data_IF_081054885550
#
_entry.id   IF_081054885550
#
_cell.length_a   1.000
_cell.length_b   1.000
_cell.length_c   1.000
_cell.angle_alpha   90.00
_cell.angle_beta   90.00
_cell.angle_gamma   90.00
#
_symmetry.space_group_name_H-M   'P 1'
#
loop_
_entity.id
_entity.type
_entity.pdbx_description
1 polymer ?
#
# COMPACT_ATOMS: atom_id res chain seq x y z
N UNK A 1 2.50 31.03 1.69
CA UNK A 1 3.49 30.92 0.51
C UNK A 1 2.41 31.83 -0.72
N UNK A 2 3.37 32.77 -1.00
CA UNK A 2 2.70 33.59 -2.03
C UNK A 2 2.09 32.99 -2.99
N UNK A 3 0.87 33.56 -4.16
CA UNK A 3 0.19 32.68 -4.89
C UNK A 3 1.06 32.54 -6.52
N UNK A 4 1.95 33.38 -6.27
CA UNK A 4 2.87 33.00 -7.29
C UNK A 4 3.59 32.34 -7.34
N UNK A 5 4.14 31.88 -6.22
CA UNK A 5 4.69 30.86 -5.68
C UNK A 5 4.03 29.44 -5.42
N UNK A 6 3.12 29.30 -5.51
CA UNK A 6 2.45 28.31 -5.36
C UNK A 6 1.70 27.81 -6.83
N UNK A 7 1.72 28.65 -8.14
CA UNK A 7 1.41 28.23 -9.53
C UNK A 7 2.88 28.10 -9.55
N UNK A 8 3.69 28.29 -9.52
CA UNK A 8 5.01 28.02 -10.12
C UNK A 8 5.12 26.74 -9.51
N UNK A 9 5.40 26.42 -8.25
CA UNK A 9 5.41 25.03 -7.95
C UNK A 9 4.70 24.07 -8.77
N UNK A 10 3.13 24.23 -8.44
CA UNK A 10 2.23 23.27 -9.69
C UNK A 10 2.69 23.26 -10.28
N UNK A 11 2.79 23.93 -11.57
CA UNK A 11 3.80 23.59 -12.65
C UNK A 11 4.73 22.58 -12.91
N UNK A 12 5.96 22.82 -12.46
CA UNK A 12 6.81 22.04 -11.86
C UNK A 12 6.38 20.48 -11.16
N UNK A 13 5.54 20.20 -10.49
CA UNK A 13 4.81 19.30 -9.73
C UNK A 13 4.49 18.39 -10.85
N UNK A 14 3.30 19.08 -11.91
CA UNK A 14 2.83 18.82 -13.06
C UNK A 14 3.91 18.28 -13.98
N UNK A 15 4.82 18.63 -14.31
CA UNK A 15 5.92 18.40 -15.04
C UNK A 15 6.23 16.71 -14.44
N UNK A 16 6.70 16.25 -13.08
CA UNK A 16 7.03 15.46 -12.41
C UNK A 16 6.30 14.41 -12.65
N UNK A 17 4.75 14.23 -12.48
CA UNK A 17 3.62 13.49 -12.51
C UNK A 17 3.99 13.07 -14.13
N UNK A 18 3.38 13.93 -15.06
CA UNK A 18 3.71 13.22 -16.22
C UNK A 18 4.96 13.06 -17.04
N UNK A 19 5.95 12.81 -16.24
CA UNK A 19 7.23 12.45 -16.23
C UNK A 19 7.28 10.57 -15.42
N UNK A 20 6.76 10.89 -14.81
CA UNK A 20 6.12 9.49 -13.60
C UNK A 20 5.16 8.58 -14.22
N UNK A 21 4.27 9.14 -14.96
CA UNK A 21 2.90 8.56 -15.57
C UNK A 21 3.42 8.15 -16.78
N UNK A 22 4.49 8.27 -17.83
CA UNK A 22 4.44 8.21 -18.67
C UNK A 22 5.19 6.98 -18.40
N UNK A 23 6.68 6.81 -17.81
CA UNK A 23 7.63 6.06 -17.45
C UNK A 23 6.39 4.64 -16.74
N UNK A 24 5.18 4.64 -16.48
CA UNK A 24 4.32 4.06 -15.40
C UNK A 24 3.92 2.86 -17.03
N UNK A 25 3.31 3.86 -18.09
CA UNK A 25 2.90 3.23 -19.42
C UNK A 25 4.03 2.30 -19.86
N UNK A 26 5.05 2.41 -19.64
CA UNK A 26 6.21 1.75 -20.68
C UNK A 26 6.05 0.20 -19.87
N UNK A 27 5.53 -0.11 -18.59
CA UNK A 27 5.88 -1.23 -18.10
C UNK A 27 4.03 -2.49 -18.27
N UNK A 28 3.60 -1.80 -19.51
CA UNK A 28 2.08 -2.32 -19.66
C UNK A 28 2.18 -2.93 -21.37
N UNK A 29 1.71 -3.89 -21.76
CA UNK A 29 1.40 -4.62 -22.62
C UNK A 29 0.31 -4.29 -23.56
N UNK A 30 -0.78 -3.74 -22.90
CA UNK A 30 -1.83 -3.27 -23.80
C UNK A 30 -2.09 -1.82 -23.86
N UNK A 31 -2.53 -1.46 -25.23
CA UNK A 31 -2.85 -0.13 -25.42
C UNK A 31 -4.40 0.49 -24.58
N UNK A 32 -4.92 -0.39 -24.02
CA UNK A 32 -5.71 0.54 -23.52
C UNK A 32 -5.11 1.06 -21.75
N UNK A 33 -4.35 0.90 -21.86
CA UNK A 33 -3.72 1.72 -20.46
C UNK A 33 -2.98 3.10 -20.74
N UNK A 34 -2.47 3.10 -22.34
CA UNK A 34 -1.56 4.05 -22.85
C UNK A 34 -2.59 5.24 -23.16
N UNK A 35 -4.23 4.97 -23.33
CA UNK A 35 -5.06 5.62 -23.90
C UNK A 35 -5.53 6.55 -22.71
N UNK A 36 -4.89 6.56 -21.65
CA UNK A 36 -5.12 7.33 -20.60
C UNK A 36 -4.19 8.44 -20.61
N UNK A 37 -4.47 9.89 -19.75
CA UNK A 37 -4.04 10.96 -19.50
C UNK A 37 -3.64 11.25 -17.99
N UNK A 38 -3.03 11.94 -17.59
CA UNK A 38 -2.79 12.72 -16.36
C UNK A 38 -2.99 13.74 -16.05
N UNK A 39 -3.89 14.41 -14.94
CA UNK A 39 -4.08 15.78 -15.27
C UNK A 39 -4.24 15.81 -13.76
N UNK A 40 -3.58 17.42 -13.48
CA UNK A 40 -3.85 17.93 -11.92
C UNK A 40 -5.52 18.67 -11.67
N UNK A 41 -6.01 18.20 -10.75
CA UNK A 41 -7.65 18.98 -10.21
C UNK A 41 -7.62 18.66 -8.51
N UNK A 42 -7.04 19.62 -8.33
CA UNK A 42 -7.11 20.35 -6.47
C UNK A 42 -8.39 19.97 -6.20
N UNK A 43 -9.69 19.75 -7.05
CA UNK A 43 -10.80 19.83 -6.39
C UNK A 43 -11.05 18.51 -6.00
N UNK A 44 -10.00 16.99 -6.55
CA UNK A 44 -10.60 15.82 -6.42
C UNK A 44 -9.74 15.70 -4.39
N UNK A 45 -9.21 16.38 -4.51
CA UNK A 45 -8.55 16.36 -2.61
C UNK A 45 -10.12 16.63 -1.55
N UNK A 46 -10.79 17.95 -2.14
CA UNK A 46 -11.96 17.94 -1.24
C UNK A 46 -13.01 17.39 -1.40
N UNK A 47 -13.01 16.54 -2.20
CA UNK A 47 -14.26 15.76 -2.42
C UNK A 47 -14.11 13.79 -1.80
N UNK A 48 -12.82 13.85 -1.85
CA UNK A 48 -12.18 12.34 -1.90
C UNK A 48 -11.18 12.02 -1.03
N UNK A 49 -10.35 13.22 -0.39
CA UNK A 49 -9.16 13.33 0.57
C UNK A 49 -8.12 12.41 -0.10
N UNK A 50 -8.04 12.28 -1.12
CA UNK A 50 -7.05 11.38 -1.61
C UNK A 50 -5.89 12.09 -2.33
N UNK A 51 -4.96 12.11 -2.58
CA UNK A 51 -3.88 12.59 -3.44
C UNK A 51 -3.97 12.24 -4.71
N UNK A 52 -4.23 11.00 -5.49
CA UNK A 52 -4.47 10.27 -6.11
C UNK A 52 -5.21 9.76 -6.90
N UNK A 53 -5.90 9.29 -8.34
CA UNK A 53 -7.32 8.66 -8.09
C UNK A 53 -7.59 8.30 -9.62
N UNK A 54 -7.77 7.49 -10.26
CA UNK A 54 -7.95 6.80 -11.59
C UNK A 54 -9.74 7.02 -11.66
N UNK A 55 -9.65 7.73 -12.88
CA UNK A 55 -11.51 7.62 -13.83
C UNK A 55 -11.15 6.73 -14.72
N UNK A 56 -11.87 5.41 -14.83
CA UNK A 56 -11.81 4.69 -15.95
C UNK A 56 -12.48 5.31 -17.08
N UNK A 57 -13.83 5.68 -16.98
CA UNK A 57 -14.73 6.28 -17.66
C UNK A 57 -14.16 7.26 -18.74
N UNK A 58 -13.56 7.90 -17.64
CA UNK A 58 -12.92 9.26 -18.50
C UNK A 58 -11.48 9.26 -19.01
N UNK A 59 -10.93 7.97 -18.79
CA UNK A 59 -9.63 7.74 -18.94
C UNK A 59 -8.37 8.83 -18.34
N UNK A 60 -8.95 9.14 -16.97
CA UNK A 60 -7.79 10.30 -16.57
C UNK A 60 -7.31 9.47 -15.50
N UNK A 61 -6.16 9.46 -15.06
CA UNK A 61 -5.15 9.57 -13.71
C UNK A 61 -5.28 11.07 -13.00
N UNK A 62 -5.95 11.14 -11.88
CA UNK A 62 -5.67 12.44 -11.57
C UNK A 62 -5.07 12.22 -10.07
N UNK A 63 -4.50 13.26 -10.00
CA UNK A 63 -3.35 13.90 -9.10
C UNK A 63 -4.08 15.92 -8.43
N UNK A 64 -3.91 15.47 -6.91
CA UNK A 64 -4.42 16.80 -6.30
C UNK A 64 -3.95 18.14 -5.84
N UNK A 65 -2.59 17.19 -5.31
CA UNK A 65 -1.63 18.00 -4.22
C UNK A 65 -0.06 18.44 -5.23
N UNK A 66 0.34 19.58 -4.95
CA UNK A 66 -0.30 20.68 -3.59
C UNK A 66 -1.32 21.68 -4.15
N UNK A 67 -2.19 21.66 -3.41
CA UNK A 67 -3.30 22.80 -3.07
C UNK A 67 -3.45 23.20 -1.96
N UNK A 68 -4.25 24.00 -1.63
CA UNK A 68 -4.42 25.28 -0.55
C UNK A 68 -4.63 24.11 1.01
N UNK A 69 -5.02 23.10 1.06
CA UNK A 69 -5.18 22.48 2.46
C UNK A 69 -4.16 21.69 2.52
N UNK A 70 -3.27 20.82 1.77
CA UNK A 70 -2.25 20.40 1.26
C UNK A 70 -1.44 21.10 0.45
N UNK A 71 -0.62 22.06 1.28
CA UNK A 71 0.50 22.65 0.54
C UNK A 71 1.68 22.59 0.38
N UNK A 72 2.03 21.29 -0.25
CA UNK A 72 3.14 20.59 -0.39
C UNK A 72 2.71 18.85 -1.38
N UNK A 73 3.56 18.36 -2.22
CA UNK A 73 3.27 17.54 -2.83
C UNK A 73 3.48 15.79 -1.89
N UNK A 74 1.99 15.32 -1.89
CA UNK A 74 1.88 14.58 -1.05
C UNK A 74 2.91 13.07 -1.79
N UNK A 75 3.49 12.75 -2.45
CA UNK A 75 3.88 11.89 -3.59
C UNK A 75 5.49 12.87 -4.10
N UNK A 76 6.53 13.42 -3.22
CA UNK A 76 7.73 14.40 -3.78
C UNK A 76 8.31 13.40 -4.44
N UNK A 77 8.89 12.03 -4.12
CA UNK A 77 9.61 11.40 -5.04
C UNK A 77 8.97 11.09 -6.06
N UNK A 78 10.03 11.03 -7.34
CA UNK A 78 9.67 10.42 -9.03
C UNK A 78 9.08 8.53 -8.51
N UNK A 79 9.89 8.04 -7.79
CA UNK A 79 9.56 6.82 -7.07
C UNK A 79 8.16 6.53 -6.88
N UNK A 80 7.80 7.44 -5.64
CA UNK A 80 6.50 7.43 -5.22
C UNK A 80 5.69 7.71 -6.31
N UNK A 81 5.98 8.70 -7.32
CA UNK A 81 4.32 8.75 -8.32
C UNK A 81 4.55 8.01 -9.27
N UNK A 82 5.67 7.20 -9.33
CA UNK A 82 5.40 5.67 -10.22
C UNK A 82 4.28 4.96 -9.69
N UNK A 83 4.86 4.29 -8.18
CA UNK A 83 4.23 3.49 -7.12
C UNK A 83 2.85 3.93 -7.33
N UNK A 84 2.41 4.80 -6.58
CA UNK A 84 1.07 5.28 -6.59
C UNK A 84 0.02 5.25 -8.05
N UNK A 85 0.52 6.26 -9.33
CA UNK A 85 0.29 5.69 -10.60
C UNK A 85 0.31 4.09 -11.00
N UNK A 86 1.49 3.29 -10.76
CA UNK A 86 0.77 1.94 -11.06
C UNK A 86 -0.11 1.49 -9.90
N UNK A 87 -0.29 1.58 -8.92
CA UNK A 87 -0.96 1.15 -7.84
C UNK A 87 -2.66 1.60 -8.50
N UNK A 88 -2.92 2.38 -9.23
CA UNK A 88 -4.10 2.92 -9.44
C UNK A 88 -4.54 2.30 -11.11
N UNK A 89 -3.76 2.21 -11.78
CA UNK A 89 -3.70 1.26 -12.63
C UNK A 89 -4.26 -0.16 -12.02
N UNK A 90 -3.64 -0.56 -11.67
CA UNK A 90 -3.54 -1.85 -10.64
C UNK A 90 -5.38 -2.43 -10.01
N UNK A 91 -6.16 -1.29 -9.80
CA UNK A 91 -6.99 -1.37 -9.89
C UNK A 91 -8.45 -1.91 -11.27
N UNK A 92 -7.63 -1.25 -12.54
CA UNK A 92 -8.30 -1.33 -13.57
C UNK A 92 -8.31 -3.00 -14.05
N UNK A 93 -6.92 -3.09 -13.50
CA UNK A 93 -6.59 -5.33 -13.70
C UNK A 93 -7.62 -6.11 -13.19
N UNK A 94 -7.69 -5.18 -11.30
CA UNK A 94 -8.83 -5.89 -10.67
C UNK A 94 -10.41 -6.61 -11.37
N UNK A 95 -10.30 -5.03 -11.90
CA UNK A 95 -12.00 -5.10 -12.26
C UNK A 95 -12.09 -5.90 -13.54
N UNK A 96 -11.03 -5.46 -14.12
CA UNK A 96 -11.24 -6.83 -15.45
C UNK A 96 -11.38 -8.45 -14.98
N UNK A 97 -10.39 -8.54 -14.18
CA UNK A 97 -10.08 -9.99 -13.80
C UNK A 97 -11.49 -10.79 -12.67
N UNK A 98 -11.92 -9.96 -11.63
CA UNK A 98 -12.69 -10.54 -10.73
C UNK A 98 -14.38 -9.76 -10.97
N UNK A 99 -14.55 -8.63 -12.02
CA UNK A 99 -15.78 -8.41 -11.82
C UNK A 99 -16.34 -7.50 -13.37
N UNK A 100 -15.80 -8.54 -14.53
CA UNK A 100 -16.17 -8.28 -15.74
C UNK A 100 -17.62 -7.60 -16.02
N UNK A 101 -17.57 -6.42 -16.25
CA UNK A 101 -18.84 -5.60 -16.44
C UNK A 101 -19.57 -5.20 -15.65
N UNK A 102 -19.09 -5.38 -14.28
CA UNK A 102 -19.63 -5.18 -12.87
C UNK A 102 -18.89 -4.17 -12.20
N UNK A 103 -18.60 -2.76 -12.98
CA UNK A 103 -18.47 -1.96 -11.42
C UNK A 103 -18.76 -1.75 -10.70
N UNK A 104 -19.87 -1.98 -10.46
CA UNK A 104 -20.85 -1.63 -9.27
C UNK A 104 -20.18 -2.87 -7.91
N UNK A 105 -20.24 -3.92 -8.37
CA UNK A 105 -19.71 -4.69 -7.65
C UNK A 105 -18.08 -4.60 -6.76
N UNK A 106 -17.27 -4.32 -7.68
CA UNK A 106 -16.05 -3.56 -7.14
C UNK A 106 -16.29 -3.11 -6.38
N UNK A 107 -16.88 -1.39 -6.64
CA UNK A 107 -17.52 -0.56 -5.46
C UNK A 107 -17.85 -0.91 -4.29
N UNK A 108 -18.38 -2.23 -4.12
CA UNK A 108 -19.40 -2.57 -3.14
C UNK A 108 -18.04 -3.23 -2.32
N UNK A 109 -17.39 -4.44 -3.04
CA UNK A 109 -16.40 -4.97 -2.03
C UNK A 109 -15.43 -3.83 -1.88
N UNK A 110 -15.02 -2.78 -2.75
CA UNK A 110 -13.75 -1.69 -2.43
C UNK A 110 -14.42 -1.17 -0.90
N UNK A 111 -15.42 -0.75 -0.57
CA UNK A 111 -16.58 -0.32 0.38
C UNK A 111 -16.37 -0.55 1.10
N UNK A 112 -16.92 -2.69 1.33
CA UNK A 112 -15.92 -3.65 2.77
C UNK A 112 -15.17 -4.00 2.86
N UNK A 113 -14.35 -4.26 2.15
CA UNK A 113 -13.13 -5.24 2.42
C UNK A 113 -11.88 -4.36 2.09
N UNK A 114 -10.46 -4.62 2.27
CA UNK A 114 -9.47 -4.08 2.15
C UNK A 114 -9.46 -4.26 1.28
N UNK A 115 -9.46 -6.06 0.77
CA UNK A 115 -8.48 -7.19 -0.59
C UNK A 115 -9.07 -6.32 -1.38
N UNK A 116 -9.64 -5.64 -2.21
CA UNK A 116 -9.23 -4.87 -3.69
C UNK A 116 -8.30 -4.16 -3.88
N UNK A 117 -8.11 -3.11 -2.73
CA UNK A 117 -6.48 -2.51 -2.17
C UNK A 117 -5.35 -3.19 -2.32
N UNK A 118 -5.78 -4.55 -1.12
CA UNK A 118 -4.19 -5.35 -1.36
C UNK A 118 -4.10 -6.34 -2.51
N UNK A 119 -4.99 -6.56 -3.38
CA UNK A 119 -4.60 -7.17 -4.74
C UNK A 119 -4.02 -6.16 -5.94
N UNK A 120 -4.52 -4.70 -5.50
CA UNK A 120 -3.78 -3.66 -6.69
C UNK A 120 -2.48 -3.19 -5.97
N UNK A 121 -2.19 -3.46 -4.70
CA UNK A 121 -0.98 -3.14 -4.04
C UNK A 121 0.28 -4.52 -4.27
N UNK A 122 -0.78 -5.56 -4.35
CA UNK A 122 0.18 -7.02 -4.89
C UNK A 122 0.74 -7.15 -6.19
N UNK A 123 -0.13 -6.75 -7.45
CA UNK A 123 -0.05 -6.31 -8.53
C UNK A 123 1.10 -5.57 -8.82
N UNK A 124 1.38 -3.97 -7.89
CA UNK A 124 2.35 -3.55 -8.12
C UNK A 124 3.85 -3.88 -7.47
N UNK A 125 3.44 -4.80 -6.83
CA UNK A 125 4.50 -5.30 -5.91
C UNK A 125 5.53 -6.55 -6.97
N UNK A 126 4.51 -6.61 -8.09
CA UNK A 126 5.06 -7.95 -9.08
C UNK A 126 6.44 -7.31 -9.95
N UNK A 127 6.16 -6.06 -9.88
CA UNK A 127 6.83 -5.22 -11.20
C UNK A 127 7.48 -4.12 -11.10
N UNK A 128 7.60 -3.61 -10.06
CA UNK A 128 7.73 -2.09 -9.15
C UNK A 128 7.79 -2.19 -7.53
N UNK A 129 8.49 -3.53 -6.90
CA UNK A 129 8.16 -3.47 -5.05
C UNK A 129 8.61 -2.34 -4.54
N UNK A 130 10.25 -1.73 -5.40
CA UNK A 130 10.69 -0.41 -4.60
C UNK A 130 9.60 0.88 -4.51
N UNK A 131 9.01 0.92 -5.33
CA UNK A 131 7.84 2.41 -5.40
C UNK A 131 6.83 2.00 -4.86
N UNK A 132 6.22 0.47 -4.54
CA UNK A 132 5.01 0.51 -3.53
C UNK A 132 5.79 0.68 -2.13
N UNK A 133 6.80 0.36 -2.03
CA UNK A 133 7.57 0.82 -0.88
C UNK A 133 7.82 2.08 -0.29
N UNK A 134 7.89 2.79 -1.51
CA UNK A 134 8.13 4.15 -1.71
C UNK A 134 7.03 5.11 -1.35
N UNK A 135 5.97 4.46 -2.39
CA UNK A 135 4.30 5.13 -2.03
C UNK A 135 4.13 4.99 0.01
N UNK A 136 4.33 3.94 0.51
CA UNK A 136 3.64 3.96 1.77
C UNK A 136 4.88 4.54 2.09
N UNK A 137 6.04 4.85 2.24
CA UNK A 137 6.96 5.51 3.01
C UNK A 137 6.19 7.17 3.37
N UNK A 138 6.38 7.51 2.12
CA UNK A 138 6.20 9.30 1.28
C UNK A 138 4.35 9.35 1.81
N UNK A 139 3.77 8.18 1.64
CA UNK A 139 1.97 8.69 2.37
C UNK A 139 1.83 8.88 4.09
N UNK A 140 3.06 7.92 4.32
CA UNK A 140 3.36 8.58 5.93
C UNK A 140 3.75 9.74 6.20
N UNK A 141 5.13 9.85 5.52
CA UNK A 141 6.05 11.17 5.63
C UNK A 141 4.22 12.37 5.48
N UNK A 142 3.70 12.20 4.49
CA UNK A 142 3.19 13.57 4.11
C UNK A 142 2.07 13.12 5.08
N UNK A 143 1.75 12.23 5.59
CA UNK A 143 0.50 12.23 6.24
C UNK A 143 0.81 12.84 7.66
N UNK A 144 1.99 12.31 8.32
CA UNK A 144 2.54 13.63 9.40
C UNK A 144 2.93 14.51 9.08
N UNK A 145 3.15 15.15 8.20
CA UNK A 145 3.86 16.61 7.55
C UNK A 145 2.43 17.17 7.84
N UNK A 146 1.13 16.98 7.62
CA UNK A 146 -0.07 17.46 7.21
C UNK A 146 -0.71 17.45 8.76
N UNK A 147 -0.38 16.81 9.59
CA UNK A 147 -0.56 16.91 11.17
C UNK A 147 0.30 17.65 11.98
N UNK A 148 1.41 18.39 11.22
CA UNK A 148 2.75 19.01 11.94
C UNK A 148 3.55 18.46 12.62
N UNK A 149 3.69 16.76 12.31
CA UNK A 149 4.59 16.12 12.86
C UNK A 149 5.81 15.89 11.90
N UNK A 150 6.84 16.79 11.53
CA UNK A 150 7.84 16.65 10.86
C UNK A 150 8.67 16.26 11.58
N UNK A 151 9.34 15.30 12.60
CA UNK A 151 10.19 14.55 12.90
C UNK A 151 10.37 13.52 12.61
N UNK A 152 9.20 13.01 11.98
CA UNK A 152 8.72 11.35 11.45
C UNK A 152 8.55 10.29 12.87
N UNK A 153 9.25 9.09 12.56
CA UNK A 153 9.27 8.06 13.40
C UNK A 153 10.63 7.57 13.74
N UNK A 154 11.48 8.57 13.18
CA UNK A 154 13.15 7.84 13.71
C UNK A 154 13.58 6.62 13.07
N UNK A 155 14.15 5.61 14.14
CA UNK A 155 14.21 4.32 13.50
C UNK A 155 13.26 3.38 13.34
N UNK A 156 12.13 3.70 13.95
CA UNK A 156 11.03 2.99 13.95
C UNK A 156 10.04 3.08 12.48
N UNK A 157 10.50 3.89 11.41
CA UNK A 157 9.90 4.30 10.36
C UNK A 157 10.32 3.39 8.94
N UNK A 158 11.02 3.04 8.87
CA UNK A 158 11.44 1.83 7.92
C UNK A 158 11.07 0.80 8.44
N UNK A 159 10.95 0.59 9.60
CA UNK A 159 10.78 -1.13 9.69
C UNK A 159 8.95 -0.82 9.67
N UNK A 160 8.21 0.31 10.18
CA UNK A 160 6.61 0.50 10.04
C UNK A 160 6.69 0.46 8.84
N UNK A 161 7.05 0.97 7.72
CA UNK A 161 6.42 1.43 6.12
C UNK A 161 6.76 0.13 5.48
N UNK A 162 7.57 -1.01 6.01
CA UNK A 162 7.99 -2.66 5.31
C UNK A 162 6.55 -3.25 5.83
N UNK A 163 6.54 -3.02 7.30
CA UNK A 163 5.30 -4.34 8.21
C UNK A 163 3.82 -3.65 7.41
N UNK A 164 4.41 -2.20 6.88
CA UNK A 164 2.38 -1.71 6.42
C UNK A 164 2.51 -2.09 5.03
N UNK A 165 3.37 -1.97 4.62
CA UNK A 165 3.70 -2.54 2.82
C UNK A 165 3.15 -4.00 2.65
N UNK A 166 3.64 -4.86 3.46
CA UNK A 166 3.55 -6.03 3.44
C UNK A 166 1.90 -6.27 3.96
N UNK A 167 1.50 -5.51 4.88
CA UNK A 167 0.00 -5.22 5.11
C UNK A 167 -1.16 -5.21 3.93
N UNK A 168 -0.31 -3.85 3.34
CA UNK A 168 -1.24 -3.02 1.97
C UNK A 168 -1.13 -4.18 0.87
N UNK A 169 0.00 -5.27 1.32
CA UNK A 169 0.19 -6.26 -0.17
C UNK A 169 -0.84 -8.12 0.60
N UNK A 170 -1.10 -7.69 1.53
CA UNK A 170 -1.84 -9.07 1.95
C UNK A 170 -0.85 -10.13 2.34
N UNK A 171 0.67 -9.77 2.20
CA UNK A 171 1.64 -10.91 2.10
C UNK A 171 1.87 -11.44 3.92
N UNK A 172 2.60 -12.40 3.80
CA UNK A 172 3.08 -13.13 5.62
C UNK A 172 3.96 -11.49 6.33
N UNK A 173 3.54 -11.86 7.35
CA UNK A 173 4.19 -10.84 8.65
C UNK A 173 4.30 -11.86 9.78
N UNK A 174 5.95 -11.61 10.45
CA UNK A 174 6.37 -11.90 11.43
C UNK A 174 6.74 -11.02 12.80
N UNK A 175 6.66 -10.18 12.80
CA UNK A 175 6.64 -9.03 13.77
C UNK A 175 5.85 -8.94 14.28
N UNK A 176 5.71 -9.18 15.94
CA UNK A 176 5.35 -8.60 16.86
C UNK A 176 4.50 -7.44 16.86
N UNK A 177 3.18 -6.99 16.26
CA UNK A 177 2.80 -6.22 16.13
C UNK A 177 2.09 -4.81 17.37
N UNK A 178 2.12 -5.89 18.45
CA UNK A 178 1.88 -5.10 19.45
C UNK A 178 2.83 -5.17 20.38
N UNK A 179 3.95 -5.89 20.50
CA UNK A 179 5.14 -5.22 20.88
C UNK A 179 6.02 -4.30 20.20
N UNK A 180 5.96 -4.55 18.81
CA UNK A 180 6.17 -2.96 18.11
C UNK A 180 5.98 -1.86 18.34
N UNK A 181 4.38 -1.72 18.57
CA UNK A 181 3.68 -0.47 18.64
C UNK A 181 4.10 -0.23 20.13
N UNK A 182 3.96 -1.17 21.38
CA UNK A 182 4.55 -0.61 22.21
C UNK A 182 5.98 0.02 22.45
N UNK A 183 6.47 -0.51 21.88
CA UNK A 183 8.11 -0.01 22.03
C UNK A 183 8.41 1.18 21.23
N UNK A 184 7.68 1.67 19.70
CA UNK A 184 6.93 2.99 19.73
C UNK A 184 6.61 3.83 20.65
N UNK A 185 5.79 3.51 20.89
CA UNK A 185 4.92 4.67 22.39
C UNK A 185 5.73 4.49 23.51
N UNK A 186 6.55 3.89 24.06
CA UNK A 186 7.31 4.34 24.72
C UNK A 186 8.70 4.76 24.80
N UNK A 187 9.44 5.23 23.35
CA UNK A 187 9.88 6.11 22.68
C UNK A 187 9.35 7.75 22.59
N UNK A 188 10.02 8.77 23.61
CA UNK A 188 9.39 10.11 23.69
C UNK A 188 8.54 10.84 22.47
N UNK A 189 10.13 10.79 21.26
CA UNK A 189 9.72 11.22 20.21
C UNK A 189 9.18 11.13 19.20
N UNK A 190 9.20 9.24 18.72
CA UNK A 190 8.45 8.23 18.07
C UNK A 190 6.82 8.39 18.54
N UNK A 191 6.58 8.35 19.88
CA UNK A 191 5.07 7.89 20.59
C UNK A 191 3.88 8.93 20.19
N UNK A 192 4.93 10.56 20.84
CA UNK A 192 4.19 11.62 19.92
C UNK A 192 3.64 11.66 18.49
N UNK A 193 4.98 10.97 17.87
CA UNK A 193 4.45 11.13 15.96
C UNK A 193 3.21 9.91 15.98
N UNK A 194 4.08 8.88 16.42
CA UNK A 194 2.49 7.85 16.21
C UNK A 194 1.49 7.64 16.72
N UNK A 195 1.22 8.23 18.03
CA UNK A 195 -0.32 8.53 17.94
C UNK A 195 -0.85 9.68 17.17
N UNK A 196 -0.35 10.47 15.79
CA UNK A 196 -0.81 10.98 14.93
C UNK A 196 -1.09 9.54 13.97
N UNK A 197 0.36 9.04 13.63
CA UNK A 197 0.04 8.01 12.86
C UNK A 197 -1.59 7.35 12.98
N UNK A 198 -1.81 6.52 14.30
CA UNK A 198 -2.95 5.90 14.59
C UNK A 198 -4.16 6.61 14.18
N UNK A 199 -3.90 8.00 13.78
CA UNK A 199 -5.63 8.96 13.63
C UNK A 199 -5.54 7.97 11.88
N UNK A 200 -5.12 8.04 11.27
CA UNK A 200 -4.49 6.93 9.44
C UNK A 200 -5.94 6.11 9.77
N UNK A 201 -7.16 5.86 8.28
CA UNK A 201 -7.49 5.28 8.09
C UNK A 201 -8.01 3.43 8.55
N UNK A 202 -6.76 3.46 8.16
CA UNK A 202 -6.61 1.59 8.57
C UNK A 202 -5.25 1.31 9.29
N UNK A 203 -4.69 0.00 9.97
CA UNK A 203 -3.53 -0.05 10.04
C UNK A 203 -3.49 -1.57 9.40
N UNK A 204 -2.63 -1.25 8.30
CA UNK A 204 -2.65 -2.45 7.43
C UNK A 204 -1.58 -3.61 7.85
N UNK A 205 -1.06 -3.54 8.91
CA UNK A 205 -0.18 -4.36 9.50
C UNK A 205 -1.13 -5.66 10.36
N UNK A 206 -2.30 -5.17 10.89
CA UNK A 206 -3.11 -5.86 11.46
C UNK A 206 -3.97 -6.28 10.42
N UNK A 207 -4.63 -6.07 8.87
CA UNK A 207 -5.43 -6.83 8.06
C UNK A 207 -4.81 -8.69 7.79
N UNK A 208 -5.70 -8.62 7.06
CA UNK A 208 -4.91 -10.14 6.62
C UNK A 208 -4.69 -10.57 5.75
N UNK A 209 -4.47 -11.76 4.83
CA UNK A 209 -3.97 -11.93 3.65
C UNK A 209 -4.95 -12.05 2.92
N UNK A 210 -4.34 -11.68 1.64
CA UNK A 210 -4.57 -10.75 0.00
C UNK A 210 -5.72 -12.23 -0.29
N UNK A 211 -7.06 -11.89 -0.67
CA UNK A 211 -7.26 -13.04 -1.64
C UNK A 211 -8.19 -12.18 -2.52
N UNK A 212 -9.12 -13.42 -3.63
CA UNK A 212 -9.88 -13.42 -4.40
C UNK A 212 -11.16 -13.30 -3.82
N UNK A 213 -12.74 -13.17 -4.30
CA UNK A 213 -13.86 -12.45 -4.01
C UNK A 213 -13.96 -13.45 -3.05
N UNK A 214 -14.41 -14.66 -3.27
CA UNK A 214 -14.64 -15.84 -2.60
C UNK A 214 -14.57 -16.11 -1.09
N UNK A 215 -13.00 -15.77 -1.50
CA UNK A 215 -12.63 -16.22 -0.04
C UNK A 215 -12.91 -15.03 1.37
N UNK A 216 -13.52 -13.35 0.31
CA UNK A 216 -13.34 -12.23 1.48
C UNK A 216 -14.08 -12.64 2.79
N UNK A 217 -14.88 -13.24 2.79
CA UNK A 217 -15.33 -13.69 4.27
C UNK A 217 -14.71 -14.47 5.33
N UNK A 218 -14.25 -15.88 4.16
CA UNK A 218 -13.29 -16.46 5.21
C UNK A 218 -12.32 -16.14 6.20
N UNK A 219 -12.93 -16.26 7.98
CA UNK A 219 -11.90 -15.40 8.91
C UNK A 219 -10.52 -16.37 9.16
N UNK A 220 -10.25 -17.19 8.02
CA UNK A 220 -9.10 -18.05 7.96
C UNK A 220 -7.80 -17.69 7.81
N UNK A 221 -8.14 -16.41 7.18
CA UNK A 221 -7.49 -15.48 6.01
C UNK A 221 -7.09 -13.89 6.60
N UNK A 222 -7.45 -13.86 8.15
CA UNK A 222 -7.39 -12.75 8.98
C UNK A 222 -8.69 -11.68 9.02
N UNK A 223 -8.20 -10.34 9.44
CA UNK A 223 -9.04 -8.98 9.32
C UNK A 223 -9.56 -8.30 7.95
N UNK A 224 -10.00 -8.41 7.15
CA UNK A 224 -10.28 -7.86 5.95
C UNK A 224 -11.36 -6.97 5.54
N UNK A 225 -12.53 -7.00 6.74
CA UNK A 225 -13.60 -6.02 6.64
C UNK A 225 -12.78 -4.49 7.50
N UNK A 226 -13.26 -3.52 6.66
CA UNK A 226 -12.87 -2.13 6.57
C UNK A 226 -13.57 -1.74 8.03
N UNK A 227 -14.84 -2.37 8.43
CA UNK A 227 -15.08 -1.97 9.68
C UNK A 227 -14.43 -2.46 10.95
N UNK A 228 -13.86 -3.92 10.78
CA UNK A 228 -13.04 -4.69 11.80
C UNK A 228 -11.78 -3.61 12.01
N UNK A 229 -11.00 -3.92 10.58
CA UNK A 229 -9.85 -3.00 10.94
C UNK A 229 -9.57 -1.69 11.38
N UNK A 230 -10.97 -0.79 11.10
CA UNK A 230 -11.37 0.52 12.05
C UNK A 230 -11.23 0.26 13.23
N UNK A 231 -12.00 -0.85 13.83
CA UNK A 231 -12.21 -0.99 15.41
C UNK A 231 -10.89 -1.57 15.70
N UNK A 232 -10.06 -2.42 15.40
CA UNK A 232 -8.80 -3.25 15.98
C UNK A 232 -8.03 -1.52 16.12
N UNK A 233 -8.44 -0.75 15.21
CA UNK A 233 -7.20 0.69 15.36
C UNK A 233 -7.56 1.18 16.49
N UNK A 234 -9.14 1.65 16.40
CA UNK A 234 -9.24 2.60 17.63
C UNK A 234 -8.67 1.86 19.05
N UNK A 235 -9.31 0.09 19.10
CA UNK A 235 -8.36 -0.29 20.43
C UNK A 235 -7.16 -0.13 20.25
N UNK A 236 -6.20 0.19 19.64
CA UNK A 236 -4.99 -0.02 19.41
C UNK A 236 -4.39 1.40 20.06
N UNK A 237 -5.28 2.52 19.75
CA UNK A 237 -5.31 3.67 20.74
C UNK A 237 -5.68 3.91 22.22
N UNK A 238 -6.14 2.93 22.06
CA UNK A 238 -7.02 2.46 24.29
C UNK A 238 -5.58 2.00 24.80
N UNK A 239 -5.09 0.87 23.83
CA UNK A 239 -3.99 0.39 24.24
C UNK A 239 -2.47 0.75 24.73
N UNK A 240 -2.20 1.33 23.08
CA UNK A 240 -1.20 2.40 23.58
C UNK A 240 -1.39 3.51 24.85
N UNK A 241 -2.27 4.21 25.15
CA UNK A 241 -2.80 4.81 25.92
C UNK A 241 -2.74 4.49 27.66
N UNK A 242 -2.60 3.04 27.68
CA UNK A 242 -2.92 2.50 28.68
C UNK A 242 -4.02 1.55 29.36
N UNK A 243 -4.98 2.17 28.23
CA UNK A 243 -6.11 2.57 29.03
C UNK A 243 -7.49 0.98 28.48
N UNK A 244 -6.62 0.06 27.33
CA UNK A 244 -7.20 -1.55 27.50
C UNK A 244 -6.03 -2.17 27.70
N UNK A 245 -6.54 -3.08 28.53
CA UNK A 245 -5.65 -4.62 28.65
C UNK A 245 -5.13 -4.96 27.73
N UNK A 246 -4.00 -5.84 27.60
CA UNK A 246 -3.11 -6.70 26.64
C UNK A 246 -4.22 -8.08 26.43
N UNK A 247 -4.91 -8.48 27.44
CA UNK A 247 -5.88 -9.76 27.62
C UNK A 247 -7.01 -9.66 26.82
N UNK A 248 -7.63 -8.13 26.79
CA UNK A 248 -8.73 -7.73 26.12
C UNK A 248 -8.34 -7.40 25.22
N UNK A 249 -7.29 -7.03 24.57
CA UNK A 249 -7.05 -6.46 22.77
C UNK A 249 -6.87 -7.93 22.31
N UNK A 250 -6.17 -9.07 22.96
CA UNK A 250 -5.89 -10.35 22.37
C UNK A 250 -7.24 -10.89 22.00
N UNK A 251 -8.10 -10.92 23.11
CA UNK A 251 -9.12 -11.51 23.07
C UNK A 251 -10.02 -11.01 22.05
N UNK A 252 -10.55 -9.55 21.38
CA UNK A 252 -10.56 -8.71 20.15
C UNK A 252 -9.95 -9.35 18.98
N UNK A 253 -8.71 -9.28 19.18
CA UNK A 253 -7.52 -9.40 17.67
C UNK A 253 -8.51 -11.46 17.32
N UNK A 254 -8.60 -12.24 18.76
CA UNK A 254 -8.38 -13.76 18.33
C UNK A 254 -10.25 -13.60 17.81
N UNK A 255 -11.24 -12.25 18.32
CA UNK A 255 -12.40 -12.49 17.72
C UNK A 255 -12.92 -11.95 16.16
N UNK A 256 -11.98 -10.99 15.96
CA UNK A 256 -11.98 -10.54 14.49
C UNK A 256 -11.28 -11.69 13.72
N UNK A 257 -10.58 -12.74 13.93
CA UNK A 257 -9.46 -13.38 13.35
C UNK A 257 -8.16 -13.42 12.71
N UNK A 258 -7.67 -12.51 13.61
CA UNK A 258 -6.58 -11.88 13.15
C UNK A 258 -5.73 -12.68 13.49
N UNK A 259 -4.97 -13.13 11.75
CA UNK A 259 -3.41 -13.15 11.90
C UNK A 259 -2.36 -13.07 10.50
N UNK A 260 -1.62 -13.14 11.00
CA UNK A 260 -0.51 -12.41 10.09
C UNK A 260 0.14 -13.65 9.25
N UNK A 261 0.11 -14.68 9.69
CA UNK A 261 0.67 -15.93 8.53
C UNK A 261 -0.29 -16.67 8.20
N UNK A 262 -0.15 -17.66 7.75
CA UNK A 262 -0.81 -18.82 6.95
C UNK A 262 -0.88 -19.99 7.39
N UNK A 263 -1.36 -20.82 7.97
CA UNK A 263 -1.18 -22.48 8.27
C UNK A 263 -1.58 -23.24 7.44
N UNK A 264 -2.20 -22.87 6.35
CA UNK A 264 -3.12 -23.79 5.33
C UNK A 264 -1.62 -23.39 4.37
N UNK A 265 -0.76 -24.11 3.89
CA UNK A 265 0.24 -24.36 2.99
C UNK A 265 -0.11 -24.38 1.82
N UNK A 266 -1.57 -24.64 1.45
CA UNK A 266 -2.38 -24.70 0.30
C UNK A 266 -2.58 -23.44 -0.61
N UNK A 267 -2.59 -22.92 0.25
CA UNK A 267 -2.86 -20.98 -0.17
C UNK A 267 -1.70 -20.49 -0.14
N UNK A 268 -1.67 -19.75 -1.28
CA UNK A 268 -0.74 -18.64 -1.81
C UNK A 268 -1.27 -17.30 -1.96
N UNK A 269 -1.52 -16.44 -1.19
CA UNK A 269 -1.48 -15.28 -0.98
C UNK A 269 -1.07 -14.30 -2.90
N UNK A 270 0.34 -14.83 -3.31
CA UNK A 270 0.80 -14.34 -4.47
C UNK A 270 -0.07 -14.83 -5.56
N UNK A 271 -1.11 -15.82 -5.73
CA UNK A 271 -1.99 -16.31 -6.91
C UNK A 271 -3.68 -15.16 -6.64
N UNK A 272 -3.37 -14.40 -5.74
CA UNK A 272 -4.66 -14.05 -5.92
C UNK A 272 -5.04 -12.89 -6.80
N UNK A 273 -4.07 -12.56 -7.72
CA UNK A 273 -3.81 -11.66 -8.89
C UNK A 273 -3.37 -12.15 -10.15
N UNK A 274 -3.38 -11.77 -10.93
CA UNK A 274 -2.59 -11.93 -12.53
C UNK A 274 -2.10 -10.54 -12.94
N UNK A 275 -0.94 -11.10 -13.97
CA UNK A 275 -0.29 -10.09 -14.51
C UNK A 275 0.15 -10.29 -16.41
N UNK A 276 -0.89 -10.63 -16.86
CA UNK A 276 -0.89 -10.98 -18.56
C UNK A 276 -0.80 -9.53 -19.24
N UNK A 277 -0.92 -8.96 -18.05
CA UNK A 277 -0.82 -6.93 -19.07
C UNK A 277 0.26 -6.35 -18.04
N UNK A 278 1.14 -7.31 -17.40
CA UNK A 278 3.06 -6.51 -17.21
C UNK A 278 3.33 -6.60 -18.52
N UNK A 279 4.69 -6.17 -18.99
CA UNK A 279 5.74 -6.18 -19.21
C UNK A 279 6.69 -7.36 -18.52
N UNK A 280 6.74 -8.78 -18.27
CA UNK A 280 7.29 -9.32 -17.08
C UNK A 280 8.83 -9.43 -17.30
N UNK A 281 9.28 -9.33 -17.94
CA UNK A 281 10.66 -9.42 -18.32
C UNK A 281 11.66 -8.19 -17.27
N UNK A 282 11.16 -6.98 -17.82
CA UNK A 282 11.45 -5.51 -17.11
C UNK A 282 11.25 -6.39 -15.45
N UNK A 283 10.17 -6.53 -15.35
CA UNK A 283 9.40 -6.86 -13.75
C UNK A 283 10.37 -7.52 -13.44
N UNK A 284 10.74 -8.71 -13.74
CA UNK A 284 11.53 -9.87 -12.86
C UNK A 284 12.79 -9.34 -12.74
N UNK A 285 13.57 -8.06 -13.79
CA UNK A 285 14.80 -7.73 -13.20
C UNK A 285 14.79 -6.13 -11.33
N UNK A 286 13.60 -5.93 -11.90
CA UNK A 286 13.63 -4.65 -10.69
C UNK A 286 13.20 -5.35 -9.66
N UNK A 287 12.70 -6.67 -9.47
CA UNK A 287 12.06 -7.61 -8.37
C UNK A 287 13.58 -8.10 -7.86
N UNK A 288 14.49 -8.33 -8.59
CA UNK A 288 15.48 -9.02 -8.31
C UNK A 288 16.19 -8.25 -7.47
N UNK A 289 16.36 -7.01 -7.90
CA UNK A 289 17.36 -5.75 -7.68
C UNK A 289 16.50 -5.08 -5.71
N UNK A 290 15.33 -5.38 -6.04
CA UNK A 290 14.75 -5.11 -4.71
C UNK A 290 15.13 -6.50 -3.51
N UNK A 291 15.23 -7.66 -3.54
CA UNK A 291 15.14 -8.67 -3.17
C UNK A 291 16.83 -8.52 -2.55
N UNK A 292 17.66 -8.03 -3.41
CA UNK A 292 18.94 -7.68 -2.94
C UNK A 292 18.98 -6.22 -2.09
N UNK A 293 17.98 -5.70 -1.97
CA UNK A 293 18.13 -4.65 -1.23
C UNK A 293 17.73 -4.93 -0.02
N UNK A 294 16.46 -6.02 0.41
CA UNK A 294 16.08 -6.45 1.57
C UNK A 294 16.78 -7.39 2.10
N UNK A 295 17.41 -8.13 1.54
CA UNK A 295 18.27 -8.85 2.28
C UNK A 295 19.62 -8.36 2.70
N UNK A 296 20.20 -7.20 2.14
CA UNK A 296 21.18 -6.96 2.96
C UNK A 296 20.71 -5.56 4.43
N UNK A 297 19.12 -5.76 4.03
CA UNK A 297 18.69 -4.99 5.14
C UNK A 297 18.30 -6.11 6.07
N UNK A 298 17.49 -7.37 6.50
CA UNK A 298 17.43 -8.42 6.95
C UNK A 298 18.55 -8.91 7.62
N UNK A 299 20.21 -8.79 6.89
CA UNK A 299 21.22 -9.51 7.36
C UNK A 299 21.91 -8.55 9.01
N UNK A 300 21.42 -6.74 8.68
CA UNK A 300 21.57 -6.00 9.86
C UNK A 300 20.26 -5.80 10.52
N UNK A 301 19.12 -6.16 10.71
CA UNK A 301 18.24 -5.63 11.30
C UNK A 301 17.24 -6.98 12.46
N UNK A 302 16.69 -6.69 13.46
CA UNK A 302 16.25 -7.48 14.03
C UNK A 302 14.81 -7.68 13.57
N UNK A 303 14.51 -6.65 13.02
CA UNK A 303 12.64 -6.60 12.32
C UNK A 303 12.80 -8.10 11.84
N UNK A 304 11.65 -8.51 11.62
CA UNK A 304 11.44 -9.62 10.63
C UNK A 304 10.63 -9.27 9.61
N UNK A 305 10.41 -8.02 8.88
CA UNK A 305 9.38 -7.56 8.47
C UNK A 305 10.55 -7.62 6.80
N UNK A 306 11.90 -7.10 6.87
CA UNK A 306 12.80 -6.87 5.91
C UNK A 306 12.80 -8.61 5.01
N UNK A 307 13.03 -10.05 6.14
CA UNK A 307 12.98 -11.27 5.65
C UNK A 307 11.73 -11.56 5.24
N UNK A 308 10.53 -10.97 5.76
CA UNK A 308 9.45 -11.29 5.22
C UNK A 308 8.87 -10.76 3.70
N UNK A 309 9.56 -9.29 3.20
CA UNK A 309 9.78 -8.85 2.29
C UNK A 309 10.24 -9.39 1.17
N UNK A 310 11.93 -9.67 1.82
CA UNK A 310 12.48 -10.97 0.70
C UNK A 310 11.81 -12.20 0.24
N UNK A 311 11.25 -12.78 1.15
CA UNK A 311 10.26 -14.22 0.91
C UNK A 311 8.84 -13.72 0.31
N UNK A 312 8.13 -12.69 -0.01
CA UNK A 312 7.25 -12.44 -0.59
C UNK A 312 7.75 -11.70 -1.63
N UNK A 313 8.54 -11.15 -2.03
CA UNK A 313 9.26 -10.83 -3.29
C UNK A 313 10.03 -12.01 -4.31
N UNK A 314 10.41 -13.17 -3.27
CA UNK A 314 11.38 -14.46 -3.73
C UNK A 314 9.65 -15.49 -4.71
N UNK A 315 8.50 -15.45 -3.54
CA UNK A 315 6.94 -16.20 -4.46
C UNK A 315 6.70 -15.48 -5.54
N UNK A 316 6.82 -14.34 -5.32
CA UNK A 316 6.57 -13.22 -6.51
C UNK A 316 7.25 -13.22 -8.13
N UNK A 317 8.64 -14.03 -7.67
CA UNK A 317 9.50 -13.52 -8.96
C UNK A 317 9.29 -15.51 -9.27
N UNK A 318 9.26 -16.65 -8.31
CA UNK A 318 9.14 -17.89 -8.72
C UNK A 318 7.84 -18.16 -9.35
N UNK A 319 6.67 -17.09 -9.00
CA UNK A 319 5.03 -17.40 -9.58
C UNK A 319 5.40 -16.92 -11.04
N UNK A 320 5.96 -15.65 -11.43
CA UNK A 320 6.22 -14.80 -12.90
C UNK A 320 7.25 -15.85 -13.34
N UNK A 321 8.17 -16.06 -13.18
CA UNK A 321 9.11 -17.45 -13.91
C UNK A 321 8.74 -18.42 -14.47
N UNK A 322 7.70 -18.87 -13.70
CA UNK A 322 6.87 -20.43 -13.96
C UNK A 322 5.92 -20.09 -14.87
N UNK A 323 5.09 -18.73 -14.93
CA UNK A 323 4.29 -17.98 -15.87
C UNK A 323 5.36 -17.87 -17.14
N UNK A 324 6.01 -17.01 -17.37
CA UNK A 324 6.81 -17.05 -18.63
C UNK A 324 6.94 -18.28 -19.14
N UNK A 325 7.53 -19.02 -18.51
CA UNK A 325 7.63 -20.89 -19.40
C UNK A 325 6.78 -21.06 -19.58
N UNK A 326 5.75 -20.91 -19.33
CA UNK A 326 4.16 -21.47 -20.02
C UNK A 326 3.61 -20.81 -21.24
N UNK A 327 4.37 -19.57 -21.46
CA UNK A 327 4.38 -19.14 -22.20
C UNK A 327 5.11 -19.82 -23.52
N UNK A 328 6.24 -20.42 -23.16
CA UNK A 328 7.04 -20.54 -24.76
C UNK A 328 6.89 -21.76 -24.99
#
# INVERSE_FOLDING_TARGET
MEEESLSRWIAETKTEWDAAFKLMLNYYETELFRSFKIAYHAATWYRFKNPALIFPEEREMLFSTPNAEIPFDYYPSQIAKLGINAHNFAYLADVEEYYPYNFSLFLWEQKEYITPLQRANLRVAHFIPDALVEVTREGLRSFLKSRGKLEGLGSYEDPLVVIETLGLMGMPRRDDMLNFVKDVNEDRKAGATFNAFLETPYLFSFAGMVTPPALNEDKKYGIRRRDELARIKMLMSHYVSGELPDETLHAELQRAGYTTTIEDRTYKPEDAVDLRWVKLEYALERVKKSIAVYEHKAAHSNYYCYADMVDALMRIAEKESTAAQSYL
#
